data_IF_578653917823
#
_entry.id   IF_578653917823
#
_cell.length_a   1.000
_cell.length_b   1.000
_cell.length_c   1.000
_cell.angle_alpha   90.00
_cell.angle_beta   90.00
_cell.angle_gamma   90.00
#
_symmetry.space_group_name_H-M   'P 1'
#
loop_
_entity.id
_entity.type
_entity.pdbx_description
1 polymer ?
#
# COMPACT_ATOMS: atom_id res chain seq x y z
N UNK A 1 1.31 -17.75 -11.04
CA UNK A 1 1.42 -16.62 -9.57
C UNK A 1 0.51 -16.25 -8.86
N UNK A 2 0.22 -16.28 -7.66
CA UNK A 2 -0.92 -15.88 -6.95
C UNK A 2 -0.91 -14.13 -6.88
N UNK A 3 -2.54 -13.92 -7.01
CA UNK A 3 -2.71 -12.18 -6.84
C UNK A 3 -1.95 -11.25 -6.11
N UNK A 4 -2.22 -11.67 -4.58
CA UNK A 4 -1.67 -11.09 -3.33
C UNK A 4 0.08 -11.25 -3.68
N UNK A 5 0.57 -11.57 -4.27
CA UNK A 5 2.30 -11.80 -4.29
C UNK A 5 2.87 -10.73 -5.66
N UNK A 6 2.15 -10.84 -6.68
CA UNK A 6 2.62 -10.05 -7.71
C UNK A 6 2.11 -8.75 -7.29
N UNK A 7 0.39 -8.38 -7.05
CA UNK A 7 0.51 -7.11 -6.51
C UNK A 7 1.43 -6.68 -5.39
N UNK A 8 1.51 -6.99 -4.59
CA UNK A 8 2.61 -6.94 -3.44
C UNK A 8 4.22 -6.49 -4.41
N UNK A 9 4.55 -7.07 -4.97
CA UNK A 9 5.77 -6.59 -5.93
C UNK A 9 5.20 -5.21 -6.58
N UNK A 10 4.10 -5.16 -7.19
CA UNK A 10 3.69 -3.99 -8.58
C UNK A 10 3.91 -2.82 -7.03
N UNK A 11 2.68 -2.83 -6.62
CA UNK A 11 2.38 -1.83 -5.30
C UNK A 11 3.56 -1.43 -4.41
N UNK A 12 4.27 -1.90 -4.42
CA UNK A 12 5.42 -2.70 -3.62
C UNK A 12 7.20 -1.21 -4.17
N UNK A 13 6.93 -1.56 -5.35
CA UNK A 13 7.58 -0.60 -6.10
C UNK A 13 7.63 0.66 -6.77
N UNK A 14 5.85 0.43 -6.90
CA UNK A 14 5.06 1.83 -7.32
C UNK A 14 5.14 2.82 -5.88
N UNK A 15 4.82 2.58 -5.09
CA UNK A 15 5.04 3.44 -4.05
C UNK A 15 5.85 4.18 -3.37
N UNK A 16 7.48 3.78 -3.68
CA UNK A 16 7.81 4.58 -3.36
C UNK A 16 9.09 5.34 -4.87
N UNK A 17 8.54 4.66 -5.77
CA UNK A 17 8.36 5.44 -7.49
C UNK A 17 7.75 6.71 -7.71
N UNK A 18 6.58 6.45 -7.44
CA UNK A 18 5.52 7.61 -7.52
C UNK A 18 5.71 8.79 -6.34
N UNK A 19 5.75 8.21 -5.18
CA UNK A 19 5.80 9.52 -4.22
C UNK A 19 7.19 10.20 -4.90
N UNK A 20 8.79 9.64 -5.00
CA UNK A 20 9.34 9.99 -5.17
C UNK A 20 9.26 11.49 -7.03
N UNK A 21 8.64 10.32 -7.77
CA UNK A 21 8.30 10.95 -8.79
C UNK A 21 7.09 12.29 -8.98
N UNK A 22 6.43 12.18 -7.55
CA UNK A 22 5.58 13.11 -7.48
C UNK A 22 5.87 14.32 -6.77
N UNK A 23 6.53 14.24 -5.67
CA UNK A 23 7.17 15.56 -4.33
C UNK A 23 8.60 15.87 -4.74
N UNK A 24 9.60 15.24 -5.70
CA UNK A 24 10.59 15.25 -6.04
C UNK A 24 11.79 14.41 -5.09
N UNK A 25 13.10 14.35 -5.13
CA UNK A 25 14.08 14.14 -4.68
C UNK A 25 14.55 14.81 -2.95
N UNK A 26 14.54 16.61 -3.60
CA UNK A 26 14.64 17.49 -2.70
C UNK A 26 13.48 17.33 -1.38
N UNK A 27 12.34 16.41 -1.21
CA UNK A 27 11.24 16.34 -0.45
C UNK A 27 11.97 15.68 0.86
N UNK A 28 13.13 14.64 0.79
CA UNK A 28 13.20 14.14 1.68
C UNK A 28 13.79 15.07 3.00
N UNK A 29 14.17 16.11 2.80
CA UNK A 29 14.95 17.34 3.97
C UNK A 29 13.93 17.64 3.95
N UNK A 30 12.46 18.00 4.21
CA UNK A 30 11.17 18.73 3.88
C UNK A 30 10.50 18.08 4.76
N UNK A 31 10.03 16.66 4.31
CA UNK A 31 9.00 15.68 4.55
C UNK A 31 9.37 14.22 4.75
N UNK A 32 10.52 14.33 5.82
CA UNK A 32 11.46 13.01 5.74
C UNK A 32 10.30 12.11 5.74
N UNK A 33 9.03 12.01 6.70
CA UNK A 33 8.57 11.17 7.25
C UNK A 33 7.37 10.01 6.39
N UNK A 34 6.61 11.11 5.49
CA UNK A 34 5.95 10.42 5.11
C UNK A 34 6.74 9.88 4.03
N UNK A 35 7.36 9.98 3.53
CA UNK A 35 8.96 9.59 2.35
C UNK A 35 9.23 8.48 2.05
N UNK A 36 10.12 8.40 3.95
CA UNK A 36 9.97 7.21 4.53
C UNK A 36 9.26 6.13 4.37
N UNK A 37 7.73 6.30 5.12
CA UNK A 37 6.79 5.81 5.34
C UNK A 37 6.34 4.86 4.03
N UNK A 38 6.31 5.87 2.73
CA UNK A 38 6.07 4.80 1.61
C UNK A 38 7.34 3.91 1.38
N UNK A 39 8.49 4.41 1.60
CA UNK A 39 9.18 3.37 1.20
C UNK A 39 9.51 1.95 2.18
N UNK A 40 8.98 2.36 3.48
CA UNK A 40 8.99 1.32 4.57
C UNK A 40 7.92 0.30 4.17
N UNK A 41 6.88 0.66 3.76
CA UNK A 41 5.52 -0.02 2.99
C UNK A 41 6.05 -0.83 1.66
N UNK A 42 7.07 -0.04 1.19
CA UNK A 42 7.05 -0.69 -0.45
C UNK A 42 8.40 -2.02 -0.13
N UNK A 43 9.19 -1.42 1.08
CA UNK A 43 9.96 -2.75 1.54
C UNK A 43 9.38 -3.57 2.25
N UNK A 44 8.26 -3.52 2.64
CA UNK A 44 7.19 -4.80 3.29
C UNK A 44 6.75 -5.61 2.40
N UNK A 45 6.01 -4.61 1.57
CA UNK A 45 5.52 -5.55 0.58
C UNK A 45 6.41 -6.71 -0.06
N UNK A 46 7.90 -6.03 -0.72
CA UNK A 46 8.38 -6.50 -1.61
C UNK A 46 9.03 -8.09 -0.47
N UNK A 47 9.52 -7.59 0.89
CA UNK A 47 10.15 -8.69 1.46
C UNK A 47 9.05 -9.91 2.24
N UNK A 48 7.85 -9.28 1.94
CA UNK A 48 6.69 -10.27 2.18
C UNK A 48 6.39 -11.05 0.73
N UNK A 49 6.60 -10.53 -0.43
CA UNK A 49 6.18 -10.70 -1.47
C UNK A 49 7.04 -12.07 -1.89
N UNK A 50 8.48 -11.65 -1.74
CA UNK A 50 9.69 -12.60 -1.81
C UNK A 50 9.68 -13.56 -0.88
N UNK A 51 9.31 -13.36 0.65
CA UNK A 51 9.44 -14.76 1.41
C UNK A 51 8.31 -15.63 0.91
N UNK A 52 6.77 -15.36 0.37
CA UNK A 52 5.78 -15.98 -0.07
C UNK A 52 5.96 -16.55 -1.60
N UNK A 53 7.14 -16.08 -2.18
CA UNK A 53 7.47 -17.09 -3.17
C UNK A 53 8.66 -18.03 -3.05
N UNK A 54 9.17 -18.20 -1.95
CA UNK A 54 10.26 -18.70 -1.63
C UNK A 54 9.73 -20.09 -0.28
N UNK A 55 8.12 -20.05 -0.20
CA UNK A 55 7.76 -20.81 0.27
C UNK A 55 8.24 -20.69 1.56
N UNK A 56 8.54 -19.72 2.48
CA UNK A 56 9.10 -19.69 3.63
C UNK A 56 8.16 -19.71 4.99
N UNK A 57 8.44 -20.56 6.00
CA UNK A 57 7.02 -20.73 6.90
C UNK A 57 6.37 -19.61 7.26
N UNK A 58 7.11 -18.72 7.43
CA UNK A 58 6.03 -17.29 8.15
C UNK A 58 5.90 -15.99 6.48
N UNK A 59 6.06 -16.41 5.84
CA UNK A 59 6.26 -15.72 4.74
C UNK A 59 4.64 -15.21 4.19
N UNK A 60 3.70 -16.15 4.30
CA UNK A 60 2.07 -15.73 4.19
C UNK A 60 1.83 -14.96 5.32
N UNK A 61 2.37 -14.82 6.64
CA UNK A 61 2.26 -14.66 7.87
C UNK A 61 2.54 -13.04 7.65
N UNK A 62 3.77 -12.56 7.06
CA UNK A 62 4.55 -11.40 7.01
C UNK A 62 3.91 -10.58 5.69
N UNK A 63 3.31 -11.19 4.86
CA UNK A 63 2.49 -10.76 3.73
C UNK A 63 1.76 -10.12 3.94
N UNK A 64 0.61 -10.94 5.03
CA UNK A 64 -0.55 -10.17 5.63
C UNK A 64 -0.23 -8.94 6.35
N UNK A 65 0.46 -9.09 7.57
CA UNK A 65 1.33 -7.86 7.84
C UNK A 65 1.69 -6.75 7.22
N UNK A 66 2.38 -6.99 6.06
CA UNK A 66 2.37 -5.75 5.14
C UNK A 66 1.27 -4.90 4.36
N UNK A 67 0.27 -6.23 3.86
CA UNK A 67 -1.14 -5.57 3.21
C UNK A 67 -1.64 -5.10 4.56
N UNK A 68 -1.59 -5.67 6.07
CA UNK A 68 -1.95 -4.83 6.53
C UNK A 68 -1.90 -3.47 7.19
N UNK A 69 -0.58 -3.15 7.10
CA UNK A 69 0.39 -1.84 7.19
C UNK A 69 -0.30 -0.90 6.13
N UNK A 70 -0.13 -1.54 4.65
CA UNK A 70 -0.33 -0.78 4.09
C UNK A 70 -1.62 -0.02 3.61
N UNK A 71 -2.97 -1.06 4.29
CA UNK A 71 -3.84 -0.93 3.95
C UNK A 71 -4.37 0.24 4.64
N UNK A 72 -4.33 -0.22 6.18
CA UNK A 72 -4.26 1.26 7.14
C UNK A 72 -3.67 2.67 6.43
N UNK A 73 -2.17 2.71 6.16
CA UNK A 73 -1.80 3.56 5.23
C UNK A 73 -2.31 4.32 4.11
N UNK A 74 -3.05 3.46 3.23
CA UNK A 74 -3.59 4.43 2.05
C UNK A 74 -5.14 4.58 2.68
N UNK A 75 -5.50 4.07 3.25
CA UNK A 75 -7.10 4.27 4.18
C UNK A 75 -7.38 6.16 4.83
N UNK A 76 -6.18 6.03 5.20
CA UNK A 76 -5.70 7.19 6.13
C UNK A 76 -5.68 8.39 5.06
N UNK A 77 -4.67 8.67 3.90
CA UNK A 77 -4.64 9.06 2.52
C UNK A 77 -6.18 9.10 2.23
N UNK A 78 -7.01 8.28 1.43
CA UNK A 78 -7.95 8.24 0.86
C UNK A 78 -9.41 9.23 1.90
N UNK A 79 -9.24 8.65 3.17
CA UNK A 79 -10.61 8.99 4.03
C UNK A 79 -9.93 10.49 4.20
N UNK A 80 -9.13 11.04 4.15
CA UNK A 80 -8.43 12.82 4.54
C UNK A 80 -8.90 13.29 3.38
N UNK A 81 -8.71 12.81 1.95
CA UNK A 81 -8.69 13.14 0.79
C UNK A 81 -10.39 13.42 0.49
N UNK A 82 -11.15 12.63 1.11
CA UNK A 82 -12.14 12.67 0.90
C UNK A 82 -13.34 13.49 1.78
N UNK A 83 -12.78 13.57 3.04
CA UNK A 83 -13.05 14.57 3.48
C UNK A 83 -12.92 16.08 3.30
N UNK A 84 -11.92 16.35 2.73
CA UNK A 84 -11.42 17.82 2.24
C UNK A 84 -11.58 17.88 0.92
N UNK A 85 -12.72 17.15 0.09
CA UNK A 85 -13.30 16.95 -0.76
C UNK A 85 -15.31 17.60 -0.34
N UNK A 86 -15.50 16.84 0.71
CA UNK A 86 -16.40 17.21 1.14
C UNK A 86 -16.67 18.62 2.01
N UNK A 87 -15.63 19.34 2.69
CA UNK A 87 -15.56 20.32 3.32
C UNK A 87 -15.15 21.37 1.92
N UNK A 88 -15.14 21.38 0.79
CA UNK A 88 -14.54 21.93 -0.53
C UNK A 88 -13.69 22.73 -0.51
N UNK A 89 -12.50 22.05 0.90
CA UNK A 89 -11.21 22.70 1.56
C UNK A 89 -10.21 22.49 0.16
N UNK A 90 -10.52 21.44 -0.51
CA UNK A 90 -9.40 20.89 -1.66
C UNK A 90 -9.04 21.91 -2.54
N UNK A 91 -7.32 22.26 -2.65
CA UNK A 91 -6.76 22.76 -3.26
C UNK A 91 -6.33 22.53 -4.59
N UNK A 92 -6.11 20.91 -4.77
CA UNK A 92 -6.04 20.64 -6.40
C UNK A 92 -7.07 20.75 -7.00
N UNK A 93 -6.35 20.88 -8.15
CA UNK A 93 -7.10 20.96 -9.48
C UNK A 93 -7.28 19.67 -10.22
N UNK A 94 -8.67 18.63 -10.09
CA UNK A 94 -9.45 17.46 -10.44
C UNK A 94 -9.76 16.98 -9.32
N UNK A 95 -9.79 17.31 -8.38
CA UNK A 95 -10.35 16.61 -6.90
C UNK A 95 -10.38 15.40 -7.18
N UNK A 96 -11.34 15.51 -7.08
CA UNK A 96 -12.80 13.97 -7.89
C UNK A 96 -11.98 13.15 -8.42
N UNK A 97 -11.21 13.33 -9.57
CA UNK A 97 -9.82 12.36 -9.94
C UNK A 97 -9.41 11.19 -9.10
N UNK A 98 -8.58 12.08 -8.40
CA UNK A 98 -7.82 12.12 -7.21
C UNK A 98 -8.34 11.12 -6.30
N UNK A 99 -9.54 11.43 -5.80
CA UNK A 99 -10.17 10.75 -4.48
C UNK A 99 -10.49 9.30 -5.60
N UNK A 100 -11.46 9.35 -6.38
CA UNK A 100 -11.13 7.88 -7.41
C UNK A 100 -10.36 7.08 -7.36
N UNK A 101 -8.96 7.45 -7.84
CA UNK A 101 -7.51 6.57 -7.68
C UNK A 101 -7.41 6.23 -6.50
N UNK A 102 -7.57 7.24 -5.52
CA UNK A 102 -7.18 6.60 -4.29
C UNK A 102 -8.25 5.26 -3.53
N UNK A 103 -9.21 5.59 -3.85
CA UNK A 103 -10.27 5.00 -3.58
C UNK A 103 -9.86 3.13 -4.11
N UNK A 104 -9.61 3.22 -5.50
CA UNK A 104 -9.25 2.19 -6.42
C UNK A 104 -7.90 1.53 -5.77
N UNK A 105 -6.93 2.24 -5.67
CA UNK A 105 -6.01 1.73 -4.96
C UNK A 105 -6.74 1.35 -3.70
N UNK A 106 -6.62 2.09 -2.76
CA UNK A 106 -7.03 1.36 -1.55
C UNK A 106 -7.80 -0.30 -1.58
N UNK A 107 -9.06 0.15 -2.46
CA UNK A 107 -10.01 -1.25 -2.99
C UNK A 107 -8.94 -2.50 -3.01
N UNK A 108 -8.42 -2.12 -3.96
CA UNK A 108 -6.89 -2.91 -4.36
C UNK A 108 -5.77 -3.47 -3.17
N UNK A 109 -5.48 -2.82 -2.08
CA UNK A 109 -5.40 -2.86 -1.14
C UNK A 109 -6.15 -4.35 -0.06
N UNK A 110 -7.32 -3.53 0.21
CA UNK A 110 -8.17 -4.12 0.82
C UNK A 110 -8.28 -6.05 0.42
N UNK A 111 -8.80 -6.19 -1.09
CA UNK A 111 -8.68 -6.98 -1.38
C UNK A 111 -7.88 -8.12 -1.54
N UNK A 112 -6.50 -7.27 -1.53
CA UNK A 112 -5.23 -8.30 -1.50
C UNK A 112 -4.61 -8.60 -0.13
N UNK A 113 -5.08 -7.53 1.00
CA UNK A 113 -5.32 -7.79 2.04
C UNK A 113 -6.10 -8.93 2.72
N UNK A 114 -7.53 -8.82 2.63
CA UNK A 114 -8.20 -10.97 2.67
C UNK A 114 -7.69 -11.56 2.26
N UNK A 115 -7.28 -11.47 0.42
CA UNK A 115 -6.53 -12.68 0.09
C UNK A 115 -5.23 -13.52 0.87
N UNK A 116 -4.90 -12.44 1.70
CA UNK A 116 -3.28 -12.86 2.39
C UNK A 116 -3.65 -13.49 3.41
N UNK A 117 -5.03 -12.86 4.33
CA UNK A 117 -5.44 -13.65 5.46
C UNK A 117 -6.31 -14.87 5.12
N UNK A 118 -6.66 -15.07 4.56
CA UNK A 118 -7.17 -15.87 3.94
C UNK A 118 -5.84 -17.44 3.33
N UNK A 119 -4.85 -16.53 3.02
CA UNK A 119 -3.70 -17.64 2.88
C UNK A 119 -2.88 -18.04 4.24
N UNK A 120 -2.77 -17.13 4.85
CA UNK A 120 -2.15 -17.61 6.28
C UNK A 120 -2.99 -18.51 7.15
N UNK A 121 -4.56 -18.05 7.05
CA UNK A 121 -5.27 -19.26 7.84
C UNK A 121 -4.95 -20.31 7.10
N UNK A 122 -4.73 -20.99 5.81
CA UNK A 122 -5.18 -22.18 5.23
C UNK A 122 -3.32 -23.03 5.82
N UNK A 123 -2.23 -21.91 5.69
CA UNK A 123 -1.12 -22.12 5.68
C UNK A 123 -1.20 -22.95 7.28
N UNK A 124 -1.96 -22.49 8.30
CA UNK A 124 -1.81 -22.92 9.63
C UNK A 124 -2.26 -24.35 9.78
N UNK A 125 -3.48 -24.50 8.66
CA UNK A 125 -4.51 -25.86 9.20
C UNK A 125 -3.28 -26.92 8.50
N UNK A 126 -2.06 -26.81 8.19
CA UNK A 126 -1.49 -27.90 7.35
C UNK A 126 -0.12 -28.18 8.02
#
# INVERSE_FOLDING_TARGET
>A
MRFEVVAAFVIGILLPLLETCRRGIGMWSVDFTTMFEDYVAGALLLIGGWASVKARPWGALFLELAWAYVTGMMGGSFWYQLEDTFRSAAQEPHNLLVVIVKFLLWSACVVSLILSFRRALHARSS
#
